data_IF_581445187753
#
_entry.id   IF_581445187753
#
_cell.length_a   1.000
_cell.length_b   1.000
_cell.length_c   1.000
_cell.angle_alpha   90.00
_cell.angle_beta   90.00
_cell.angle_gamma   90.00
#
_symmetry.space_group_name_H-M   'P 1'
#
loop_
_entity.id
_entity.type
_entity.pdbx_description
1 polymer ?
#
# COMPACT_ATOMS: atom_id res chain seq x y z
N UNK A 1 21.94 6.22 23.24
CA UNK A 1 21.92 7.50 23.66
C UNK A 1 20.47 7.68 23.05
N UNK A 2 19.52 7.94 24.46
CA UNK A 2 18.01 8.10 24.34
C UNK A 2 17.72 9.59 23.13
N UNK A 3 17.23 9.48 22.72
CA UNK A 3 16.70 10.64 21.80
C UNK A 3 14.86 10.97 22.26
N UNK A 4 14.56 12.16 22.66
CA UNK A 4 12.89 12.38 22.74
C UNK A 4 12.22 12.23 21.82
N UNK A 5 11.23 11.78 21.55
CA UNK A 5 10.00 11.54 20.65
C UNK A 5 9.70 12.78 20.33
N UNK A 6 10.06 14.03 21.05
CA UNK A 6 9.91 15.40 20.31
C UNK A 6 11.04 15.93 19.44
N UNK A 7 12.12 15.37 19.75
CA UNK A 7 13.41 15.66 18.71
C UNK A 7 13.59 14.92 17.50
N UNK A 8 12.73 13.45 17.77
CA UNK A 8 12.88 12.18 16.89
C UNK A 8 11.78 13.37 15.09
N UNK A 9 10.41 13.43 16.25
CA UNK A 9 9.15 14.03 15.25
C UNK A 9 10.10 15.50 14.76
N UNK A 10 10.76 16.11 14.64
CA UNK A 10 11.73 17.06 13.96
C UNK A 10 12.04 16.46 12.69
N UNK A 11 13.13 15.40 12.88
CA UNK A 11 13.17 14.72 11.64
C UNK A 11 12.78 14.61 10.00
N UNK A 12 13.57 15.24 8.90
CA UNK A 12 12.88 15.31 7.80
C UNK A 12 12.96 13.46 7.28
N UNK A 13 11.73 13.08 6.62
CA UNK A 13 11.46 11.99 6.08
C UNK A 13 12.57 11.04 5.78
N UNK A 14 13.78 11.63 4.97
CA UNK A 14 14.78 10.96 4.25
C UNK A 14 15.47 10.34 5.65
N UNK A 15 15.88 11.60 6.48
CA UNK A 15 16.84 11.09 7.69
C UNK A 15 16.23 10.40 8.41
N UNK A 16 14.93 10.18 8.58
CA UNK A 16 14.56 8.66 9.59
C UNK A 16 14.57 7.45 8.85
N UNK A 17 14.68 7.73 6.85
CA UNK A 17 14.83 6.76 6.82
C UNK A 17 16.56 6.27 6.30
N UNK A 18 17.07 7.07 6.54
CA UNK A 18 18.90 6.48 6.52
C UNK A 18 19.19 5.94 7.95
N UNK A 19 18.31 6.55 8.82
CA UNK A 19 18.86 6.26 10.35
C UNK A 19 17.93 4.35 10.54
N UNK A 20 16.66 4.48 9.93
CA UNK A 20 16.09 3.10 9.74
C UNK A 20 16.94 2.00 9.12
N UNK A 21 17.40 2.28 8.21
CA UNK A 21 18.39 2.00 7.16
C UNK A 21 20.24 1.32 7.97
N UNK A 22 20.42 2.24 8.74
CA UNK A 22 21.66 2.32 9.57
C UNK A 22 21.37 1.11 10.96
N UNK A 23 20.09 0.44 11.23
CA UNK A 23 19.78 -0.36 12.05
C UNK A 23 18.93 0.16 13.28
N UNK A 24 18.88 1.41 13.20
CA UNK A 24 17.51 2.33 14.28
C UNK A 24 15.66 1.86 13.78
N UNK A 25 15.96 0.56 13.46
CA UNK A 25 14.75 0.17 12.65
C UNK A 25 13.40 0.63 13.88
N UNK A 26 13.14 0.63 15.07
CA UNK A 26 12.19 1.50 15.84
C UNK A 26 11.64 2.66 15.16
N UNK A 27 12.58 3.69 14.68
CA UNK A 27 12.05 5.18 14.25
C UNK A 27 11.28 4.91 12.87
N UNK A 28 11.12 3.42 12.37
CA UNK A 28 10.29 3.75 11.20
C UNK A 28 8.68 3.60 11.75
N UNK A 29 8.62 3.54 12.89
CA UNK A 29 6.84 4.01 13.83
C UNK A 29 6.87 5.58 13.53
N UNK A 30 7.88 6.70 13.40
CA UNK A 30 7.60 7.94 13.44
C UNK A 30 6.93 8.07 11.91
N UNK A 31 7.70 7.39 11.00
CA UNK A 31 6.94 7.75 9.44
C UNK A 31 5.48 6.88 9.72
N UNK A 32 5.36 5.89 10.03
CA UNK A 32 4.21 5.27 10.25
C UNK A 32 2.72 6.13 10.99
N UNK A 33 2.69 7.13 11.71
CA UNK A 33 2.74 7.80 12.69
C UNK A 33 2.28 9.34 11.73
N UNK A 34 2.98 9.77 10.73
CA UNK A 34 2.68 10.70 9.72
C UNK A 34 2.34 10.64 8.96
N UNK A 35 1.91 9.44 8.73
CA UNK A 35 1.29 9.15 7.14
C UNK A 35 -0.01 7.94 7.49
N UNK A 36 -0.53 7.29 8.60
CA UNK A 36 -1.73 6.80 9.40
C UNK A 36 -2.39 7.29 8.68
N UNK A 37 -2.86 8.31 8.82
CA UNK A 37 -3.91 9.30 8.26
C UNK A 37 -4.32 9.62 6.65
N UNK A 38 -3.78 9.72 6.31
CA UNK A 38 -3.03 10.21 4.51
C UNK A 38 -3.19 8.14 4.50
N UNK A 39 -2.73 7.43 4.64
CA UNK A 39 -3.00 5.96 4.15
C UNK A 39 -4.07 5.52 4.69
N UNK A 40 -4.71 5.20 5.66
CA UNK A 40 -6.43 5.44 5.60
C UNK A 40 -7.36 5.84 4.62
N UNK A 41 -7.24 7.32 4.63
CA UNK A 41 -8.19 7.76 3.96
C UNK A 41 -8.14 7.34 2.39
N UNK A 42 -6.97 7.36 2.04
CA UNK A 42 -6.72 6.71 0.46
C UNK A 42 -7.32 5.06 0.08
N UNK A 43 -6.73 4.52 1.65
CA UNK A 43 -7.29 2.91 1.07
C UNK A 43 -9.00 2.93 1.51
N UNK A 44 -9.40 3.75 2.19
CA UNK A 44 -11.17 3.75 2.52
C UNK A 44 -11.61 3.99 1.76
N UNK A 45 -10.99 5.25 0.71
CA UNK A 45 -12.03 5.62 -0.49
C UNK A 45 -11.74 4.37 -1.34
N UNK A 46 -10.72 3.56 -1.34
CA UNK A 46 -10.87 2.72 -2.86
C UNK A 46 -11.35 1.09 -2.10
N UNK A 47 -11.71 0.87 -1.25
CA UNK A 47 -11.97 -0.03 -0.81
C UNK A 47 -13.24 0.01 0.29
N UNK A 48 -14.00 1.11 0.60
CA UNK A 48 -15.17 1.38 1.03
C UNK A 48 -15.41 0.67 2.23
N UNK A 49 -14.05 -0.13 3.36
CA UNK A 49 -14.43 -0.91 4.08
C UNK A 49 -13.23 -0.76 5.15
N UNK A 50 -13.81 -0.41 6.56
CA UNK A 50 -12.76 0.00 7.58
C UNK A 50 -11.64 -1.11 8.10
N UNK A 51 -12.38 -2.57 7.64
CA UNK A 51 -11.33 -3.62 8.08
C UNK A 51 -10.06 -3.67 7.09
N UNK A 52 -10.82 -3.96 6.13
CA UNK A 52 -10.51 -4.20 4.80
C UNK A 52 -8.59 -2.70 4.62
N UNK A 53 -9.43 -1.48 4.86
CA UNK A 53 -8.50 -0.37 4.63
C UNK A 53 -6.83 -0.54 5.76
N UNK A 54 -7.31 -1.19 6.92
CA UNK A 54 -6.50 -0.99 8.15
C UNK A 54 -5.61 -2.43 7.46
N UNK A 55 -6.05 -3.02 6.68
CA UNK A 55 -5.50 -4.58 6.48
C UNK A 55 -4.44 -4.03 5.82
N UNK A 56 -4.77 -3.20 4.36
CA UNK A 56 -4.05 -2.82 3.70
C UNK A 56 -3.30 -1.85 4.02
N UNK A 57 -3.56 -1.41 4.87
CA UNK A 57 -2.04 -0.39 5.74
C UNK A 57 -1.12 -0.39 6.27
N UNK A 58 -1.14 -1.83 6.85
CA UNK A 58 -0.49 -2.91 7.36
C UNK A 58 0.28 -3.80 6.52
N UNK A 59 -0.37 -4.28 5.39
CA UNK A 59 0.15 -4.73 4.24
C UNK A 59 1.59 -3.55 3.46
N UNK A 60 0.80 -2.53 3.68
CA UNK A 60 1.86 -1.03 3.04
C UNK A 60 2.79 -1.01 3.47
N UNK A 61 2.95 -0.97 4.97
CA UNK A 61 4.31 -0.79 5.33
C UNK A 61 4.85 -1.78 6.06
N UNK A 62 4.51 -2.72 5.76
CA UNK A 62 5.25 -4.11 5.75
C UNK A 62 6.19 -3.94 4.42
N UNK A 63 5.43 -3.70 3.18
CA UNK A 63 6.25 -3.77 2.13
C UNK A 63 7.01 -2.35 1.83
N UNK A 64 7.01 -1.17 2.16
CA UNK A 64 7.32 0.02 2.68
C UNK A 64 8.84 -0.25 3.58
N UNK A 65 8.53 -1.18 4.33
CA UNK A 65 9.95 -1.52 5.54
C UNK A 65 11.20 -2.51 4.73
N UNK A 66 10.24 -3.53 3.94
CA UNK A 66 10.91 -4.49 3.37
C UNK A 66 11.89 -4.11 2.25
N UNK A 67 11.43 -2.60 1.21
CA UNK A 67 11.68 -2.19 0.47
C UNK A 67 12.07 -1.23 0.41
N UNK A 68 12.65 -0.72 2.27
CA UNK A 68 13.03 0.73 2.31
C UNK A 68 14.43 1.01 1.42
N UNK A 69 15.29 0.55 1.40
CA UNK A 69 16.55 0.17 0.51
C UNK A 69 16.49 0.94 -0.68
N UNK A 70 15.08 0.27 -1.43
CA UNK A 70 15.33 0.70 -3.01
C UNK A 70 14.44 1.98 -3.20
N UNK A 71 14.11 3.03 -1.75
CA UNK A 71 13.74 4.37 -1.95
C UNK A 71 15.28 4.92 -2.45
N UNK A 72 14.83 5.69 -3.27
CA UNK A 72 15.76 5.96 -3.77
C UNK A 72 15.80 8.00 -3.69
N UNK A 73 15.12 7.95 -3.16
CA UNK A 73 15.29 9.86 -2.91
C UNK A 73 14.59 10.77 -4.39
N UNK A 74 14.41 9.66 -5.06
CA UNK A 74 13.94 10.49 -6.45
C UNK A 74 12.25 11.30 -6.35
N UNK A 75 11.77 10.67 -5.50
CA UNK A 75 10.48 11.50 -4.96
C UNK A 75 10.69 11.41 -3.82
N UNK A 76 8.92 12.19 -3.18
CA UNK A 76 8.99 12.07 -1.68
C UNK A 76 8.95 11.36 -1.08
N UNK A 77 9.31 10.78 0.60
CA UNK A 77 8.63 9.56 0.41
C UNK A 77 7.83 9.27 1.17
N UNK A 78 6.40 10.37 1.38
CA UNK A 78 5.50 10.38 1.16
C UNK A 78 4.69 9.95 0.08
N UNK A 79 5.18 10.28 -1.36
CA UNK A 79 4.62 10.19 -2.36
C UNK A 79 4.79 8.28 -3.15
N UNK A 80 6.37 8.20 -2.35
CA UNK A 80 6.62 6.74 -2.51
C UNK A 80 5.78 5.59 -1.46
N UNK A 81 5.75 5.92 -0.55
CA UNK A 81 4.87 5.53 0.18
C UNK A 81 3.36 4.94 -0.27
N UNK A 82 2.70 6.85 -0.54
CA UNK A 82 1.19 6.36 -0.82
C UNK A 82 1.27 5.55 -2.23
N UNK A 83 2.25 5.55 -3.24
CA UNK A 83 1.54 4.82 -4.39
C UNK A 83 1.90 3.41 -3.90
N UNK A 84 2.43 2.62 -3.00
CA UNK A 84 2.41 1.21 -2.32
C UNK A 84 1.42 0.94 -1.61
N UNK A 85 0.75 1.97 -1.09
CA UNK A 85 -0.94 1.70 -0.28
C UNK A 85 -1.86 1.76 -1.90
N UNK A 86 -1.69 2.35 -2.24
CA UNK A 86 -2.43 2.43 -3.79
C UNK A 86 -2.57 1.30 -4.27
N UNK A 87 -1.58 1.01 -4.61
CA UNK A 87 -0.96 -0.53 -5.26
C UNK A 87 -1.32 -1.59 -4.21
N UNK A 88 -1.43 -1.93 -3.29
CA UNK A 88 -2.13 -2.75 -2.14
C UNK A 88 -3.76 -2.82 -2.26
N UNK A 89 -4.19 -1.48 -2.05
CA UNK A 89 -5.41 -1.15 -2.01
C UNK A 89 -6.43 -1.49 -3.70
N UNK A 90 -5.34 -1.30 -4.54
CA UNK A 90 -6.52 -1.61 -6.36
C UNK A 90 -6.34 -3.03 -6.00
N UNK A 91 -4.91 -3.90 -5.84
CA UNK A 91 -4.93 -5.13 -6.16
C UNK A 91 -5.90 -5.88 -5.23
N UNK A 92 -5.72 -5.08 -3.80
CA UNK A 92 -7.10 -5.82 -3.30
C UNK A 92 -8.43 -6.30 -3.55
N UNK A 93 -8.72 -4.80 -4.46
CA UNK A 93 -9.76 -4.54 -4.80
C UNK A 93 -10.40 -5.87 -5.89
N UNK A 94 -9.55 -5.55 -6.80
CA UNK A 94 -9.43 -6.79 -7.83
C UNK A 94 -9.55 -8.01 -7.88
N UNK A 95 -8.85 -8.64 -6.11
CA UNK A 95 -9.14 -9.97 -5.93
C UNK A 95 -10.41 -10.36 -5.69
N UNK A 96 -10.96 -9.15 -4.82
CA UNK A 96 -12.38 -9.09 -4.01
C UNK A 96 -13.15 -8.89 -4.88
N UNK A 97 -13.33 -8.04 -6.30
CA UNK A 97 -14.30 -8.51 -7.56
C UNK A 97 -14.31 -9.73 -8.12
N UNK A 98 -13.03 -10.34 -7.97
CA UNK A 98 -12.47 -11.96 -8.93
C UNK A 98 -13.33 -12.55 -7.96
N UNK A 99 -13.40 -12.57 -6.54
CA UNK A 99 -14.12 -13.67 -5.92
C UNK A 99 -15.71 -13.64 -5.56
N UNK A 100 -15.86 -12.08 -5.74
CA UNK A 100 -17.42 -11.69 -5.92
C UNK A 100 -18.14 -12.47 -7.01
N UNK A 101 -17.36 -12.59 -8.53
CA UNK A 101 -17.89 -13.06 -9.42
C UNK A 101 -18.07 -14.45 -9.32
N UNK A 102 -16.63 -15.54 -9.09
CA UNK A 102 -16.50 -16.32 -8.64
C UNK A 102 -17.87 -17.24 -7.65
N UNK A 103 -17.97 -16.42 -6.70
CA UNK A 103 -18.92 -17.07 -6.12
C UNK A 103 -20.31 -16.95 -6.34
N UNK A 104 -20.54 -15.80 -7.43
CA UNK A 104 -22.15 -15.76 -8.44
C UNK A 104 -21.99 -16.66 -9.38
N UNK A 105 -21.02 -17.47 -9.62
CA UNK A 105 -20.73 -18.46 -11.02
C UNK A 105 -22.15 -19.49 -10.45
N UNK A 106 -22.92 -20.08 -11.70
CA UNK A 106 -23.91 -20.88 -11.36
C UNK A 106 -23.38 -22.38 -12.16
N UNK A 107 -23.92 -22.97 -11.16
CA UNK A 107 -22.67 -24.61 -10.71
C UNK A 107 -22.69 -24.92 -11.96
N UNK A 108 -23.07 -25.11 -12.99
CA UNK A 108 -22.53 -25.41 -14.28
C UNK A 108 -22.28 -24.41 -15.22
N UNK A 109 -21.66 -23.69 -14.78
CA UNK A 109 -21.51 -21.85 -15.28
C UNK A 109 -20.22 -22.05 -16.29
N UNK A 110 -20.26 -21.08 -17.03
CA UNK A 110 -19.29 -20.47 -17.95
C UNK A 110 -18.67 -19.76 -17.56
N UNK A 111 -17.74 -20.82 -17.03
CA UNK A 111 -16.34 -19.85 -16.51
C UNK A 111 -15.29 -19.46 -16.92
N UNK A 112 -15.01 -19.89 -18.25
CA UNK A 112 -14.27 -19.19 -19.21
C UNK A 112 -14.97 -17.82 -19.57
N UNK A 113 -16.37 -17.64 -19.79
CA UNK A 113 -16.89 -15.93 -20.33
C UNK A 113 -16.73 -15.33 -19.19
N UNK A 114 -16.73 -15.89 -17.84
CA UNK A 114 -16.63 -14.62 -16.60
C UNK A 114 -15.16 -14.69 -16.36
N UNK A 115 -14.06 -15.34 -16.64
CA UNK A 115 -12.81 -14.87 -16.40
C UNK A 115 -12.23 -14.16 -17.57
N UNK A 116 -12.84 -14.38 -19.13
CA UNK A 116 -12.77 -12.86 -19.55
C UNK A 116 -13.45 -12.32 -19.37
N UNK A 117 -13.97 -11.74 -19.26
CA UNK A 117 -15.31 -10.27 -18.77
C UNK A 117 -14.21 -9.80 -17.56
N UNK A 118 -13.63 -10.49 -16.28
CA UNK A 118 -13.07 -10.01 -15.59
C UNK A 118 -11.37 -9.52 -15.70
N UNK A 119 -11.00 -10.06 -17.12
CA UNK A 119 -9.57 -9.99 -17.51
C UNK A 119 -9.33 -8.61 -17.61
N UNK A 120 -8.10 -8.01 -16.74
CA UNK A 120 -7.82 -6.38 -17.26
C UNK A 120 -7.54 -5.89 -18.45
N UNK A 121 -8.01 -4.82 -18.91
CA UNK A 121 -7.05 -4.80 -20.18
C UNK A 121 -6.11 -4.29 -20.48
N UNK A 122 -5.47 -4.78 -21.99
CA UNK A 122 -4.33 -3.77 -21.90
C UNK A 122 -3.53 -2.67 -21.56
N UNK A 123 -4.99 -1.39 -21.60
CA UNK A 123 -4.76 -0.46 -21.21
C UNK A 123 -4.93 -0.25 -20.15
N UNK A 124 -5.43 -0.86 -18.52
CA UNK A 124 -5.06 -0.88 -17.58
C UNK A 124 -3.73 -1.19 -17.16
N UNK A 125 -3.37 -2.19 -17.93
CA UNK A 125 -1.88 -2.61 -17.77
C UNK A 125 -0.62 -1.64 -17.97
N UNK A 126 -1.03 -0.96 -19.12
CA UNK A 126 0.37 -0.10 -19.01
C UNK A 126 -0.10 0.96 -18.57
N UNK A 127 -1.16 1.47 -17.80
CA UNK A 127 -1.15 2.85 -16.80
C UNK A 127 -0.79 2.40 -15.34
N UNK A 128 -0.92 0.95 -15.38
CA UNK A 128 -0.01 0.75 -14.13
C UNK A 128 1.03 0.33 -13.90
N UNK A 129 1.87 0.22 -15.71
CA UNK A 129 3.23 -0.12 -15.42
C UNK A 129 3.93 1.43 -15.29
N UNK A 130 3.55 2.72 -15.70
CA UNK A 130 3.79 4.00 -15.51
C UNK A 130 3.85 4.40 -14.20
#
# INVERSE_FOLDING_TARGET
MFVPLTAQSELQDEEVVARVLAGETALFEILMRRYNQRLYRISRVILRNDGEAEDVMQDAYVRAYEHLDQFAGKAAFSTWLTRIAIHEALARKRRRGRMEELDALPENGDFMSILKSSAPSPEDGTATAQ
#
